data_IF_061923658095
#
_entry.id   IF_061923658095
#
_cell.length_a   1.000
_cell.length_b   1.000
_cell.length_c   1.000
_cell.angle_alpha   90.00
_cell.angle_beta   90.00
_cell.angle_gamma   90.00
#
_symmetry.space_group_name_H-M   'P 1'
#
loop_
_entity.id
_entity.type
_entity.pdbx_description
1 polymer ?
#
# COMPACT_ATOMS: atom_id res chain seq x y z
N UNK A 1 -30.60 -16.71 35.90
CA UNK A 1 -29.52 -16.56 35.41
C UNK A 1 -29.45 -16.96 33.60
N UNK A 2 -30.57 -17.34 33.16
CA UNK A 2 -30.57 -17.65 31.42
C UNK A 2 -30.69 -16.15 30.24
N UNK A 3 -31.19 -15.05 31.18
CA UNK A 3 -31.23 -13.59 30.87
C UNK A 3 -29.54 -13.09 30.36
N UNK A 4 -29.27 -13.16 31.40
CA UNK A 4 -27.70 -11.99 31.01
C UNK A 4 -26.67 -12.89 29.79
N UNK A 5 -26.85 -14.00 29.92
CA UNK A 5 -25.93 -14.44 28.21
C UNK A 5 -26.47 -14.10 27.29
N UNK A 6 -27.93 -13.83 27.03
CA UNK A 6 -28.28 -13.46 26.02
C UNK A 6 -28.26 -11.80 25.68
N UNK A 7 -28.04 -11.02 26.25
CA UNK A 7 -27.59 -9.49 25.91
C UNK A 7 -25.86 -10.05 26.11
N UNK A 8 -25.13 -10.11 26.41
CA UNK A 8 -23.77 -10.21 26.20
C UNK A 8 -24.06 -10.88 24.53
N UNK A 9 -24.64 -11.89 24.19
CA UNK A 9 -24.26 -12.74 22.80
C UNK A 9 -24.85 -11.39 21.94
N UNK A 10 -25.82 -10.74 22.24
CA UNK A 10 -26.34 -9.63 21.43
C UNK A 10 -25.79 -8.43 21.42
N UNK A 11 -24.84 -8.17 22.70
CA UNK A 11 -24.03 -6.96 22.41
C UNK A 11 -22.94 -7.12 21.69
N UNK A 12 -22.60 -8.62 21.96
CA UNK A 12 -21.00 -8.23 20.86
C UNK A 12 -21.37 -8.73 19.29
N UNK A 13 -22.70 -9.43 19.30
CA UNK A 13 -23.04 -8.84 18.03
C UNK A 13 -23.17 -7.52 17.14
N UNK A 14 -23.88 -6.70 17.95
CA UNK A 14 -23.36 -5.54 17.48
C UNK A 14 -22.01 -4.78 17.52
N UNK A 15 -21.17 -5.29 18.08
CA UNK A 15 -19.83 -4.61 17.42
C UNK A 15 -19.24 -5.75 16.91
N UNK A 16 -19.91 -6.06 15.98
CA UNK A 16 -19.01 -6.53 14.57
C UNK A 16 -19.14 -4.99 13.71
N UNK A 17 -18.47 -4.17 13.83
CA UNK A 17 -18.36 -3.22 13.13
C UNK A 17 -17.72 -3.78 11.76
N UNK A 18 -17.48 -3.53 10.15
CA UNK A 18 -17.14 -3.72 9.64
C UNK A 18 -15.34 -3.40 9.76
N UNK A 19 -14.70 -4.02 9.47
CA UNK A 19 -13.34 -3.99 9.42
C UNK A 19 -12.80 -3.15 8.50
N UNK A 20 -13.07 -2.13 8.39
CA UNK A 20 -12.33 -0.97 7.60
C UNK A 20 -11.01 -0.48 7.21
N UNK A 21 -10.38 -0.51 6.30
CA UNK A 21 -9.43 -0.27 5.97
C UNK A 21 -9.34 1.29 6.35
N UNK A 22 -8.13 1.98 7.10
CA UNK A 22 -8.56 3.02 7.96
C UNK A 22 -7.39 4.23 7.71
N UNK A 23 -6.33 3.19 7.23
CA UNK A 23 -4.88 3.78 6.85
C UNK A 23 -3.95 2.53 5.85
N UNK A 24 -3.61 3.61 4.86
CA UNK A 24 -2.68 2.59 4.19
C UNK A 24 -1.82 3.64 4.03
N UNK A 25 -0.34 3.03 4.22
CA UNK A 25 1.12 3.45 4.13
C UNK A 25 2.08 2.67 2.98
N UNK A 26 2.59 3.61 2.38
CA UNK A 26 3.55 3.30 1.50
C UNK A 26 5.23 3.23 1.96
N UNK A 27 6.17 2.43 1.63
CA UNK A 27 7.62 3.06 1.48
C UNK A 27 8.58 2.32 0.83
N UNK A 28 9.59 3.09 0.54
CA UNK A 28 10.85 1.87 0.10
C UNK A 28 12.16 1.47 0.40
N UNK A 29 12.50 0.34 0.26
CA UNK A 29 13.53 -0.55 0.56
C UNK A 29 13.31 -1.00 1.84
N UNK A 30 13.27 0.01 2.87
CA UNK A 30 13.59 -0.03 4.53
C UNK A 30 12.57 0.11 5.13
N UNK A 31 11.77 -0.41 6.09
CA UNK A 31 10.40 -0.15 6.79
C UNK A 31 10.82 0.64 7.54
N UNK A 32 10.09 1.98 7.58
CA UNK A 32 10.57 2.86 8.64
C UNK A 32 9.59 2.48 10.04
N UNK A 33 9.01 1.19 10.09
CA UNK A 33 8.29 0.56 11.13
C UNK A 33 6.57 1.51 11.11
N UNK A 34 6.01 0.66 11.87
CA UNK A 34 4.24 1.02 11.55
C UNK A 34 3.51 2.32 12.09
N UNK A 35 3.03 2.98 11.22
CA UNK A 35 2.96 4.07 11.23
C UNK A 35 3.99 5.43 10.78
N UNK A 36 4.56 5.51 10.25
CA UNK A 36 5.76 6.07 10.13
C UNK A 36 6.04 6.28 8.69
N UNK A 37 5.55 5.50 7.64
CA UNK A 37 5.46 5.16 6.36
C UNK A 37 4.42 6.40 5.28
N UNK A 38 4.47 6.62 4.25
CA UNK A 38 4.48 7.89 3.88
C UNK A 38 2.34 7.17 3.24
N UNK A 39 2.03 8.44 4.07
CA UNK A 39 0.35 8.12 4.21
C UNK A 39 -0.02 8.16 2.80
N UNK A 40 -1.46 7.68 2.55
CA UNK A 40 -2.20 7.28 0.98
C UNK A 40 -3.02 7.96 1.42
N UNK A 41 -4.06 8.96 1.03
CA UNK A 41 -5.32 9.46 1.32
C UNK A 41 -6.40 8.72 0.80
N UNK A 42 -7.09 7.82 2.21
CA UNK A 42 -8.15 6.83 1.73
C UNK A 42 -9.61 7.31 2.60
N UNK A 43 -10.82 7.20 1.89
CA UNK A 43 -11.63 6.81 2.88
C UNK A 43 -11.78 5.28 3.27
N UNK A 44 -12.28 5.56 4.19
CA UNK A 44 -12.45 4.29 5.29
C UNK A 44 -13.46 3.60 4.74
N UNK A 45 -13.40 2.06 4.22
CA UNK A 45 -14.40 1.20 4.13
C UNK A 45 -13.81 -0.15 4.16
N UNK A 46 -14.42 -1.35 4.11
CA UNK A 46 -13.67 -2.50 4.22
C UNK A 46 -13.38 -3.20 2.77
N UNK A 47 -13.81 -2.33 1.87
CA UNK A 47 -12.99 -2.77 0.68
C UNK A 47 -12.39 -1.69 -0.02
N UNK A 48 -11.56 -1.43 -0.42
CA UNK A 48 -11.28 -0.38 -1.40
C UNK A 48 -10.33 -0.57 -2.75
N UNK A 49 -10.42 0.11 -3.70
CA UNK A 49 -10.11 0.07 -5.25
C UNK A 49 -9.85 1.49 -5.35
N UNK A 50 -8.53 1.63 -5.60
CA UNK A 50 -8.14 3.00 -6.12
C UNK A 50 -7.06 3.40 -6.43
N UNK A 51 -6.75 4.27 -7.59
CA UNK A 51 -5.45 4.82 -8.09
C UNK A 51 -4.34 5.26 -7.36
N UNK A 52 -3.07 5.16 -7.09
CA UNK A 52 -2.84 6.16 -6.38
C UNK A 52 -0.86 6.47 -6.92
N UNK A 53 -0.94 7.81 -7.02
CA UNK A 53 0.53 8.11 -7.92
C UNK A 53 1.50 8.20 -6.30
N UNK A 54 2.28 7.52 -6.69
CA UNK A 54 3.90 7.69 -5.57
C UNK A 54 4.72 8.40 -6.29
N UNK A 55 4.70 9.77 -5.74
CA UNK A 55 6.14 10.78 -5.83
C UNK A 55 7.30 9.77 -5.78
N UNK A 56 8.37 9.84 -6.83
CA UNK A 56 9.54 9.48 -6.67
C UNK A 56 10.32 10.32 -6.27
N UNK A 57 10.15 11.79 -5.92
CA UNK A 57 11.30 12.61 -5.74
C UNK A 57 12.50 12.54 -4.66
N UNK A 58 12.07 11.78 -3.58
CA UNK A 58 12.97 11.17 -2.32
C UNK A 58 13.84 9.60 -3.09
N UNK A 59 13.04 9.07 -3.90
CA UNK A 59 13.67 7.76 -4.03
C UNK A 59 14.68 7.95 -5.37
N UNK A 60 15.84 7.72 -5.06
CA UNK A 60 17.84 7.59 -5.87
C UNK A 60 16.67 6.61 -7.59
N UNK A 61 17.86 7.00 -9.06
CA UNK A 61 17.65 6.22 -9.83
C UNK A 61 17.72 4.62 -9.45
N UNK A 62 17.34 3.67 -10.22
CA UNK A 62 17.79 2.28 -10.13
C UNK A 62 16.62 1.64 -9.90
N UNK A 63 16.92 0.26 -9.15
CA UNK A 63 15.64 -0.64 -8.51
C UNK A 63 15.77 -0.73 -6.92
N UNK A 64 14.41 -0.95 -6.94
CA UNK A 64 13.63 -0.81 -5.57
C UNK A 64 12.47 -1.31 -5.33
N UNK A 65 12.38 -1.67 -3.94
CA UNK A 65 10.95 -2.62 -3.74
C UNK A 65 10.40 -1.63 -2.79
N UNK A 66 8.95 -1.41 -3.75
CA UNK A 66 8.29 -0.40 -3.06
C UNK A 66 7.65 -1.44 -2.33
N UNK A 67 7.12 -1.13 -1.03
CA UNK A 67 6.19 -1.71 0.24
C UNK A 67 5.06 -0.87 0.41
N UNK A 68 3.74 -1.53 0.94
CA UNK A 68 2.15 -1.42 0.64
C UNK A 68 2.09 -2.01 1.79
N UNK A 69 1.51 -1.43 2.73
CA UNK A 69 0.42 -1.84 4.04
C UNK A 69 -0.61 -1.39 4.16
N UNK A 70 -1.66 -2.40 4.31
CA UNK A 70 -3.26 -1.81 5.09
C UNK A 70 -3.16 -1.86 7.31
N UNK A 71 -4.16 -0.81 7.36
CA UNK A 71 -4.68 -0.78 8.89
C UNK A 71 -5.61 -1.02 9.21
N UNK A 72 -6.24 -2.20 9.95
CA UNK A 72 -7.95 -2.23 9.68
C UNK A 72 -7.88 -2.70 11.53
N UNK A 73 -8.86 -1.85 11.91
CA UNK A 73 -8.89 -2.71 13.58
C UNK A 73 -7.95 -2.17 14.49
N UNK A 74 -7.03 -1.64 14.02
CA UNK A 74 -5.46 -1.50 15.27
C UNK A 74 -4.62 -2.57 14.43
N UNK A 75 -4.90 -3.48 13.57
CA UNK A 75 -3.76 -4.09 13.26
C UNK A 75 -2.94 -3.42 11.44
N UNK A 76 -1.58 -4.01 11.64
CA UNK A 76 -1.33 -4.05 10.15
C UNK A 76 -1.27 -5.37 9.53
N UNK A 77 -1.46 -5.23 8.23
CA UNK A 77 -1.26 -5.99 7.28
C UNK A 77 -0.05 -6.39 7.21
N UNK A 78 0.87 -7.86 7.10
CA UNK A 78 1.70 -8.12 5.82
C UNK A 78 1.93 -7.15 5.02
N UNK A 79 3.08 -6.49 4.56
CA UNK A 79 3.13 -5.69 3.80
C UNK A 79 3.18 -6.49 1.79
N UNK A 80 2.42 -5.91 1.60
CA UNK A 80 2.87 -6.02 -0.19
C UNK A 80 3.87 -5.62 -0.76
N UNK A 81 5.14 -6.68 -1.37
CA UNK A 81 6.19 -6.03 -1.79
C UNK A 81 6.08 -6.02 -3.90
N UNK A 82 6.63 -4.79 -4.16
CA UNK A 82 6.28 -4.28 -5.49
C UNK A 82 7.98 -3.98 -5.86
N UNK A 83 8.60 -5.00 -6.61
CA UNK A 83 10.03 -4.63 -7.83
C UNK A 83 9.62 -3.24 -8.34
N UNK A 84 10.37 -2.29 -8.27
CA UNK A 84 9.94 -1.03 -9.43
C UNK A 84 11.52 -0.45 -9.77
N UNK A 85 11.65 0.15 -11.16
CA UNK A 85 12.69 0.75 -11.59
C UNK A 85 12.57 2.13 -11.38
N UNK A 86 12.72 2.95 -11.05
CA UNK A 86 12.77 4.23 -10.62
C UNK A 86 14.03 5.04 -11.69
N UNK A 87 13.55 5.96 -12.11
CA UNK A 87 13.68 6.65 -13.34
C UNK A 87 13.34 8.41 -12.97
N UNK A 88 14.20 9.21 -13.40
CA UNK A 88 13.79 11.06 -12.76
C UNK A 88 13.62 11.80 -14.41
N UNK A 89 13.94 10.72 -15.44
CA UNK A 89 14.38 11.65 -16.56
C UNK A 89 13.99 10.42 -17.53
N UNK A 90 12.65 10.56 -18.54
CA UNK A 90 12.62 9.94 -19.45
C UNK A 90 14.31 10.07 -20.57
N UNK A 91 14.72 9.02 -20.85
CA UNK A 91 16.21 9.13 -21.09
C UNK A 91 15.71 9.70 -22.44
N UNK A 92 16.56 11.18 -22.38
CA UNK A 92 16.16 11.55 -24.03
C UNK A 92 17.91 11.68 -24.49
N UNK A 93 18.37 10.07 -24.37
CA UNK A 93 19.68 10.20 -25.47
C UNK A 93 18.53 10.30 -27.22
N UNK A 94 19.23 11.59 -27.48
CA UNK A 94 18.89 11.34 -29.07
C UNK A 94 19.05 9.96 -29.45
N UNK A 95 18.72 9.18 -29.82
CA UNK A 95 18.67 7.91 -30.48
C UNK A 95 19.08 7.98 -31.74
N UNK A 96 20.50 8.10 -32.00
CA UNK A 96 21.04 7.71 -33.28
C UNK A 96 20.00 6.55 -33.92
N UNK A 97 19.75 6.73 -35.30
CA UNK A 97 18.84 5.71 -35.95
C UNK A 97 19.12 4.97 -35.47
N UNK A 98 18.35 3.70 -34.68
CA UNK A 98 18.38 2.78 -34.97
C UNK A 98 18.60 1.49 -36.04
N UNK A 99 19.82 1.20 -36.19
CA UNK A 99 20.15 1.14 -37.60
C UNK A 99 20.06 -0.57 -37.75
N UNK A 100 19.59 -1.52 -36.16
CA UNK A 100 19.45 -3.20 -36.89
C UNK A 100 18.90 -3.48 -35.12
N UNK A 101 18.30 -4.61 -35.35
CA UNK A 101 17.55 -5.17 -33.90
C UNK A 101 17.86 -6.68 -34.27
N UNK A 102 18.09 -7.16 -33.56
CA UNK A 102 17.98 -8.70 -33.19
C UNK A 102 17.11 -9.23 -32.15
N UNK A 103 16.43 -10.56 -32.74
CA UNK A 103 15.81 -11.57 -31.87
C UNK A 103 16.48 -13.10 -31.93
N UNK A 104 16.40 -13.36 -30.99
CA UNK A 104 17.02 -15.26 -30.49
C UNK A 104 15.68 -15.93 -30.91
#
# INVERSE_FOLDING_TARGET
MRSLTFLIAFLSSLIAAGQDVTRIEYYFDTDPGFGNGMTMPIVAAPNLTQNFTVPLNTVSEGFHILYLRAKSNGLWSIPVSKPVFAQRQAQTTSITNIQHLEYF
#
